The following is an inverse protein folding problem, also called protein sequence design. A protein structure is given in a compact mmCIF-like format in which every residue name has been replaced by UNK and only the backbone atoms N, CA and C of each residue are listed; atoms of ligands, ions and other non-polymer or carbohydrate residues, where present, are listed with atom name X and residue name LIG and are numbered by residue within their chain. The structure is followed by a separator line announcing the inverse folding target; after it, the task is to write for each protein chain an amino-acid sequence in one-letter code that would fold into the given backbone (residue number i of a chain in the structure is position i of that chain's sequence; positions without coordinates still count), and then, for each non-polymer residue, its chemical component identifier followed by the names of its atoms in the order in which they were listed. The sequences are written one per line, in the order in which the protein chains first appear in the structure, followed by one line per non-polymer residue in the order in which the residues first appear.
data_IF_003178937611
#
_entry.id   IF_003178937611
#
_cell.length_a   1.000
_cell.length_b   1.000
_cell.length_c   1.000
_cell.angle_alpha   90.00
_cell.angle_beta   90.00
_cell.angle_gamma   90.00
#
_symmetry.space_group_name_H-M   'P 1'
#
loop_
_entity.id
_entity.type
_entity.pdbx_description
1 polymer ?
#
# COMPACT_ATOMS: atom_id res chain seq x y z
N UNK A 1 -15.65 -45.89 -11.61
CA UNK A 1 -16.69 -44.97 -11.91
C UNK A 1 -16.49 -43.75 -10.94
N UNK A 2 -15.45 -42.66 -11.01
CA UNK A 2 -15.43 -41.33 -9.94
C UNK A 2 -17.04 -41.03 -10.41
N UNK A 3 -17.30 -40.44 -9.77
CA UNK A 3 -18.53 -39.59 -9.48
C UNK A 3 -18.19 -38.58 -9.33
N UNK A 4 -18.24 -36.96 -10.25
CA UNK A 4 -18.09 -36.04 -10.20
C UNK A 4 -17.86 -35.37 -8.89
N UNK A 5 -17.90 -35.00 -7.96
CA UNK A 5 -17.87 -34.50 -6.78
C UNK A 5 -18.53 -33.03 -7.74
N UNK A 6 -19.83 -32.47 -7.46
CA UNK A 6 -20.76 -31.42 -7.47
C UNK A 6 -19.58 -30.12 -6.89
N UNK A 7 -19.31 -29.61 -7.85
CA UNK A 7 -18.45 -28.38 -7.43
C UNK A 7 -19.72 -27.45 -6.32
N UNK A 8 -20.94 -27.84 -6.27
CA UNK A 8 -21.81 -27.49 -5.44
C UNK A 8 -21.05 -27.65 -3.71
N UNK A 9 -20.21 -28.30 -3.50
CA UNK A 9 -19.41 -28.52 -1.83
C UNK A 9 -18.41 -27.83 -1.39
N UNK A 10 -18.13 -26.91 -2.65
CA UNK A 10 -17.03 -26.14 -2.28
C UNK A 10 -17.28 -24.52 -1.38
N UNK A 11 -18.30 -23.72 -1.62
CA UNK A 11 -18.84 -22.83 -1.14
C UNK A 11 -19.14 -22.97 0.53
N UNK A 12 -19.95 -24.15 0.80
CA UNK A 12 -20.15 -23.94 2.16
C UNK A 12 -19.01 -24.68 2.95
N UNK A 13 -17.65 -25.75 2.33
CA UNK A 13 -16.83 -25.31 2.91
C UNK A 13 -15.97 -24.65 3.22
N UNK A 14 -15.69 -23.83 2.28
CA UNK A 14 -14.62 -22.20 2.27
C UNK A 14 -15.65 -21.69 3.58
N UNK A 15 -17.11 -21.20 3.43
CA UNK A 15 -18.11 -20.69 4.24
C UNK A 15 -17.36 -21.09 6.05
N UNK A 16 -17.18 -22.47 6.12
CA UNK A 16 -16.98 -23.17 7.68
C UNK A 16 -15.30 -22.64 7.61
N UNK A 17 -14.54 -22.56 6.79
CA UNK A 17 -13.44 -22.12 7.42
C UNK A 17 -12.81 -20.58 7.37
N UNK A 18 -13.64 -19.90 6.60
CA UNK A 18 -13.46 -18.30 6.90
C UNK A 18 -14.59 -17.90 8.18
N UNK A 19 -15.16 -18.59 8.78
CA UNK A 19 -15.98 -18.33 9.54
C UNK A 19 -15.28 -18.11 11.12
N UNK A 20 -15.02 -17.22 11.66
CA UNK A 20 -14.43 -16.86 13.18
C UNK A 20 -14.89 -17.57 14.04
N UNK A 21 -14.10 -17.58 14.75
CA UNK A 21 -14.17 -18.46 16.14
C UNK A 21 -15.48 -17.94 16.86
N UNK A 22 -15.87 -18.86 17.49
CA UNK A 22 -17.44 -18.03 18.50
C UNK A 22 -16.70 -17.32 19.51
N UNK A 23 -17.37 -16.05 19.83
CA UNK A 23 -16.68 -15.38 21.37
C UNK A 23 -17.93 -16.00 22.55
N UNK A 24 -17.13 -16.12 23.48
CA UNK A 24 -17.94 -16.85 24.87
C UNK A 24 -19.01 -16.18 25.08
N UNK A 25 -20.26 -16.10 25.30
CA UNK A 25 -21.27 -15.64 25.70
C UNK A 25 -21.41 -14.17 24.69
N UNK A 26 -21.57 -14.62 23.43
CA UNK A 26 -21.78 -13.78 22.24
C UNK A 26 -22.40 -14.68 21.22
N UNK A 27 -23.55 -14.57 20.97
CA UNK A 27 -24.30 -15.07 19.86
C UNK A 27 -23.60 -14.41 18.63
N UNK A 28 -23.79 -14.86 17.21
CA UNK A 28 -23.20 -13.99 16.27
C UNK A 28 -22.47 -13.44 15.92
N UNK A 29 -21.45 -13.35 16.93
CA UNK A 29 -20.21 -12.29 16.73
C UNK A 29 -21.40 -10.62 17.74
N UNK A 30 -22.14 -10.40 17.97
CA UNK A 30 -23.05 -9.52 18.49
C UNK A 30 -23.85 -9.12 17.22
N UNK A 31 -23.65 -9.38 15.99
CA UNK A 31 -24.32 -9.21 14.86
C UNK A 31 -25.85 -9.35 14.94
N UNK A 32 -26.88 -7.56 14.92
CA UNK A 32 -27.90 -7.57 14.69
C UNK A 32 -28.27 -8.63 13.93
N UNK A 33 -29.70 -9.09 14.12
CA UNK A 33 -30.25 -9.91 13.50
C UNK A 33 -30.62 -9.34 12.26
N UNK A 34 -31.14 -10.13 11.48
CA UNK A 34 -31.65 -9.71 9.68
C UNK A 34 -32.55 -8.73 10.20
N UNK A 35 -32.25 -7.21 9.38
CA UNK A 35 -33.64 -6.57 9.71
C UNK A 35 -34.18 -6.89 8.65
N UNK A 36 -35.58 -7.30 9.08
CA UNK A 36 -37.09 -7.51 8.49
C UNK A 36 -37.48 -6.33 8.67
N UNK A 37 -37.76 -5.39 8.18
CA UNK A 37 -38.86 -4.71 8.37
C UNK A 37 -40.13 -5.08 8.01
N UNK A 38 -40.80 -5.18 9.08
CA UNK A 38 -42.16 -6.16 8.76
C UNK A 38 -43.57 -5.40 7.52
N UNK A 39 -42.93 -5.70 5.88
CA UNK A 39 -43.45 -5.11 4.92
C UNK A 39 -42.46 -4.50 4.22
N UNK A 40 -40.87 -3.65 4.17
CA UNK A 40 -40.46 -3.64 3.45
C UNK A 40 -39.85 -4.45 2.14
N UNK A 41 -40.52 -4.60 1.04
CA UNK A 41 -40.06 -5.39 0.00
C UNK A 41 -38.55 -4.49 -0.80
N UNK A 42 -37.79 -5.10 -0.88
CA UNK A 42 -36.76 -4.16 -1.39
C UNK A 42 -37.08 -3.38 -2.59
N UNK A 43 -36.73 -2.35 -3.01
CA UNK A 43 -36.99 -1.70 -3.69
C UNK A 43 -37.12 -2.52 -5.49
N UNK A 44 -37.99 -2.74 -6.19
CA UNK A 44 -37.84 -3.73 -7.36
C UNK A 44 -37.06 -3.27 -8.56
N UNK A 45 -37.00 -1.70 -8.61
CA UNK A 45 -36.12 -1.38 -9.31
C UNK A 45 -34.31 -1.94 -9.04
N UNK A 46 -34.05 -0.93 -8.12
CA UNK A 46 -32.76 -1.96 -6.91
C UNK A 46 -32.19 -3.36 -7.34
N UNK A 47 -33.26 -4.11 -7.22
CA UNK A 47 -33.70 -5.65 -7.58
C UNK A 47 -32.99 -5.92 -8.50
N UNK A 48 -34.22 -5.17 -9.64
CA UNK A 48 -33.92 -5.47 -11.13
C UNK A 48 -32.62 -5.14 -11.21
N UNK A 49 -31.76 -4.01 -11.01
CA UNK A 49 -30.45 -3.74 -11.62
C UNK A 49 -29.70 -4.38 -10.92
N UNK A 50 -29.57 -4.73 -9.56
CA UNK A 50 -28.12 -5.73 -9.04
C UNK A 50 -28.58 -7.16 -9.47
N UNK A 51 -29.56 -7.57 -9.83
CA UNK A 51 -29.36 -8.80 -11.01
C UNK A 51 -29.27 -8.70 -11.79
N UNK A 52 -28.95 -7.84 -12.82
CA UNK A 52 -28.65 -7.21 -14.39
C UNK A 52 -27.09 -7.25 -14.04
N UNK A 53 -26.47 -6.61 -12.47
CA UNK A 53 -24.85 -6.91 -12.33
C UNK A 53 -24.58 -7.98 -12.36
N UNK A 54 -25.22 -9.10 -11.69
CA UNK A 54 -25.13 -10.23 -11.15
C UNK A 54 -25.12 -11.05 -12.36
N UNK A 55 -25.92 -10.94 -13.16
CA UNK A 55 -25.86 -11.94 -14.82
C UNK A 55 -25.04 -11.50 -15.52
N UNK A 56 -24.51 -10.35 -15.60
CA UNK A 56 -23.01 -9.73 -16.38
C UNK A 56 -22.19 -10.24 -15.76
N UNK A 57 -22.02 -10.75 -14.03
CA UNK A 57 -20.56 -10.78 -13.69
C UNK A 57 -20.78 -12.67 -14.20
N UNK A 58 -21.48 -13.55 -14.01
CA UNK A 58 -21.60 -15.19 -14.72
C UNK A 58 -21.59 -15.15 -15.65
N UNK A 59 -21.62 -14.35 -16.95
CA UNK A 59 -20.99 -14.77 -18.44
C UNK A 59 -19.70 -15.53 -18.54
N UNK A 60 -19.31 -15.99 -19.52
CA UNK A 60 -18.20 -16.78 -19.09
C UNK A 60 -17.05 -15.86 -19.90
N UNK A 61 -17.17 -14.49 -20.39
CA UNK A 61 -16.27 -13.24 -19.97
C UNK A 61 -17.21 -12.26 -19.28
N UNK A 62 -16.67 -12.58 -17.71
CA UNK A 62 -17.20 -11.59 -17.11
C UNK A 62 -16.57 -9.98 -16.85
N UNK A 63 -18.22 -9.53 -17.71
CA UNK A 63 -17.93 -7.33 -17.65
C UNK A 63 -17.14 -7.19 -16.11
N UNK A 64 -16.16 -6.86 -16.33
CA UNK A 64 -15.72 -6.01 -15.23
C UNK A 64 -15.92 -4.37 -15.25
N UNK A 65 -16.84 -3.51 -14.67
CA UNK A 65 -17.22 -2.44 -14.66
C UNK A 65 -16.05 -1.41 -14.76
N UNK A 66 -15.24 -1.91 -13.85
CA UNK A 66 -13.24 -1.14 -13.69
C UNK A 66 -12.90 -1.24 -14.89
N UNK A 67 -12.95 -1.99 -15.78
CA UNK A 67 -12.72 -1.78 -17.26
C UNK A 67 -12.83 -0.95 -18.00
N UNK A 68 -13.82 -1.07 -18.05
CA UNK A 68 -15.01 0.65 -19.15
C UNK A 68 -14.48 1.27 -18.42
N UNK A 69 -14.43 1.65 -17.00
CA UNK A 69 -14.32 2.87 -15.81
C UNK A 69 -12.59 3.24 -16.72
N UNK A 70 -11.59 2.24 -16.74
CA UNK A 70 -10.44 2.79 -17.09
C UNK A 70 -9.94 2.69 -18.25
N UNK A 71 -10.85 2.50 -18.60
CA UNK A 71 -10.59 2.87 -20.58
C UNK A 71 -10.98 4.31 -20.78
N UNK A 72 -11.69 4.97 -19.87
CA UNK A 72 -12.40 6.16 -19.78
C UNK A 72 -11.02 7.26 -19.75
N UNK A 73 -10.90 8.47 -20.89
CA UNK A 73 -9.86 9.05 -20.46
C UNK A 73 -9.78 10.34 -19.57
N UNK A 74 -10.73 10.47 -19.25
CA UNK A 74 -11.19 11.53 -18.14
C UNK A 74 -10.89 10.82 -16.86
N UNK A 75 -11.09 9.54 -16.83
CA UNK A 75 -10.24 8.95 -15.76
C UNK A 75 -9.18 8.75 -15.27
N UNK A 76 -8.50 9.24 -16.32
CA UNK A 76 -6.85 9.18 -16.01
C UNK A 76 -6.62 10.41 -16.14
N UNK A 77 -7.12 11.21 -15.38
CA UNK A 77 -6.72 12.61 -15.13
C UNK A 77 -5.86 12.88 -13.28
N UNK A 78 -5.14 13.06 -13.66
CA UNK A 78 -4.50 13.28 -12.13
C UNK A 78 -5.19 13.73 -11.04
N UNK A 79 -5.90 15.12 -11.98
CA UNK A 79 -6.41 15.91 -11.01
C UNK A 79 -7.60 15.48 -10.27
N UNK A 80 -8.33 14.24 -11.02
CA UNK A 80 -9.90 13.40 -10.73
C UNK A 80 -9.72 13.57 -9.86
N UNK A 81 -8.73 12.49 -8.85
CA UNK A 81 -8.89 12.03 -7.60
C UNK A 81 -9.42 13.25 -6.25
N UNK A 82 -8.55 14.21 -6.65
CA UNK A 82 -8.40 15.19 -5.72
C UNK A 82 -9.96 16.01 -5.58
N UNK A 83 -10.51 16.03 -6.89
CA UNK A 83 -11.97 16.27 -7.39
C UNK A 83 -12.83 15.33 -6.72
N UNK A 84 -12.67 14.14 -6.26
CA UNK A 84 -13.64 13.17 -6.06
C UNK A 84 -13.67 13.22 -4.24
N UNK A 85 -12.25 13.23 -3.44
CA UNK A 85 -12.26 13.53 -2.47
C UNK A 85 -12.92 14.52 -2.24
N UNK A 86 -12.79 15.95 -2.94
CA UNK A 86 -13.65 17.35 -2.43
C UNK A 86 -14.86 16.83 -2.60
N UNK A 87 -15.58 16.07 -3.59
CA UNK A 87 -16.80 16.13 -3.81
C UNK A 87 -17.92 15.07 -2.69
N UNK A 88 -16.95 13.90 -1.94
CA UNK A 88 -17.47 13.46 -1.17
C UNK A 88 -17.62 14.08 0.44
N UNK A 89 -16.65 14.94 0.47
CA UNK A 89 -16.40 15.58 1.72
C UNK A 89 -15.52 15.00 2.48
N UNK A 90 -14.79 14.40 1.90
CA UNK A 90 -13.76 13.16 2.71
C UNK A 90 -12.27 13.86 3.44
N UNK A 91 -12.11 13.68 4.56
CA UNK A 91 -11.04 14.43 5.05
C UNK A 91 -9.84 12.64 4.74
N UNK A 92 -8.80 13.16 4.13
CA UNK A 92 -8.14 11.74 3.52
C UNK A 92 -7.09 11.95 4.53
N UNK A 93 -6.52 12.68 5.67
CA UNK A 93 -5.92 12.63 6.76
C UNK A 93 -6.39 11.93 8.38
N UNK A 94 -7.93 11.74 8.31
CA UNK A 94 -8.50 11.38 9.37
C UNK A 94 -8.20 9.93 9.81
N UNK A 95 -8.42 9.75 11.27
CA UNK A 95 -7.74 8.57 11.23
C UNK A 95 -8.86 7.50 12.33
N UNK A 96 -9.31 6.33 12.78
CA UNK A 96 -10.19 6.00 13.60
C UNK A 96 -9.47 5.91 15.19
N UNK A 97 -8.46 7.09 15.48
CA UNK A 97 -7.29 7.03 16.73
C UNK A 97 -8.35 8.17 17.26
N UNK A 98 -8.42 8.33 18.80
CA UNK A 98 -8.41 9.24 19.70
C UNK A 98 -7.35 10.41 19.39
N UNK A 99 -7.61 11.58 19.09
CA UNK A 99 -6.81 12.60 18.76
C UNK A 99 -5.27 12.86 19.70
N UNK A 100 -5.78 12.38 21.22
CA UNK A 100 -4.80 12.30 22.11
C UNK A 100 -4.11 11.18 22.16
N UNK A 101 -4.35 10.50 21.36
CA UNK A 101 -3.23 9.12 20.69
C UNK A 101 -2.05 9.30 19.11
N UNK A 102 -3.05 9.72 18.49
CA UNK A 102 -2.86 10.58 17.24
C UNK A 102 -3.88 11.51 16.63
N UNK A 103 -3.07 12.80 16.21
CA UNK A 103 -3.68 13.90 15.77
C UNK A 103 -2.93 14.07 14.38
N UNK A 104 -3.48 14.02 12.92
CA UNK A 104 -2.79 14.25 12.21
C UNK A 104 -2.44 15.72 11.52
N UNK A 105 -3.39 16.63 12.70
CA UNK A 105 -3.16 18.17 12.19
C UNK A 105 -2.09 18.87 13.32
N UNK A 106 -1.82 17.84 14.09
CA UNK A 106 -0.87 18.29 15.04
C UNK A 106 0.87 18.46 14.59
N UNK A 107 0.69 19.37 13.64
CA UNK A 107 1.60 19.80 13.01
C UNK A 107 2.84 20.61 14.58
N UNK A 108 3.65 19.47 14.80
CA UNK A 108 4.65 20.08 16.21
C UNK A 108 5.37 21.73 15.32
N UNK A 109 4.57 21.84 15.85
CA UNK A 109 5.41 23.82 15.42
C UNK A 109 6.76 23.68 15.29
N UNK A 110 7.73 23.52 14.23
CA UNK A 110 8.99 23.84 14.37
C UNK A 110 9.66 22.53 14.38
N UNK A 111 9.45 21.47 14.74
CA UNK A 111 10.10 20.45 14.85
C UNK A 111 10.31 19.30 13.37
N UNK A 112 8.87 19.26 12.62
CA UNK A 112 8.83 18.62 11.04
C UNK A 112 9.11 19.60 9.86
N UNK A 113 9.52 20.95 9.97
CA UNK A 113 9.23 21.97 9.40
C UNK A 113 10.64 21.65 8.09
N UNK A 114 10.00 21.41 7.13
CA UNK A 114 10.82 21.13 5.43
C UNK A 114 11.68 21.79 5.28
N UNK A 115 11.99 22.87 5.31
CA UNK A 115 13.00 24.18 5.19
C UNK A 115 13.74 23.91 6.52
N UNK A 116 13.20 23.75 7.56
CA UNK A 116 14.91 23.60 8.61
C UNK A 116 15.22 22.19 8.42
N UNK A 117 15.14 21.27 7.55
CA UNK A 117 15.60 20.00 7.62
C UNK A 117 16.29 20.34 6.57
N UNK A 118 15.40 20.53 5.17
CA UNK A 118 16.15 21.39 4.03
C UNK A 118 17.73 22.06 4.32
N UNK A 119 17.46 22.78 4.85
CA UNK A 119 19.04 23.89 5.71
C UNK A 119 19.63 23.25 6.81
N UNK A 120 19.36 21.97 7.22
CA UNK A 120 20.19 21.07 8.26
C UNK A 120 20.69 20.17 7.28
N UNK A 121 20.62 19.35 6.40
CA UNK A 121 20.84 18.61 4.86
C UNK A 121 22.19 19.15 4.44
N UNK A 122 21.90 20.79 3.94
CA UNK A 122 22.73 21.20 3.10
C UNK A 122 23.87 21.95 3.71
N UNK A 123 23.52 22.59 5.26
CA UNK A 123 24.90 22.38 6.14
C UNK A 123 25.37 21.37 6.04
N UNK A 124 25.06 20.08 6.54
CA UNK A 124 26.24 19.24 6.74
C UNK A 124 26.90 18.65 5.56
N UNK A 125 26.03 18.43 4.54
CA UNK A 125 26.90 18.18 3.18
C UNK A 125 28.01 19.16 2.86
N UNK A 126 27.65 20.65 3.25
CA UNK A 126 28.51 21.40 3.00
C UNK A 126 30.05 21.08 3.58
N UNK A 127 29.63 21.42 4.98
CA UNK A 127 30.75 20.55 5.87
C UNK A 127 31.49 19.33 5.77
N UNK A 128 31.24 18.43 5.51
CA UNK A 128 31.40 17.13 5.03
C UNK A 128 32.51 17.62 3.47
N UNK A 129 31.90 18.25 2.96
CA UNK A 129 32.16 18.19 1.53
C UNK A 129 33.61 19.32 1.81
N UNK A 130 33.78 20.81 2.99
CA UNK A 130 34.73 21.59 3.37
C UNK A 130 35.94 20.35 3.89
N UNK A 131 35.47 19.43 4.40
CA UNK A 131 36.77 18.44 5.42
C UNK A 131 37.28 17.60 4.49
N UNK A 132 36.74 17.03 3.51
CA UNK A 132 36.73 15.77 2.21
C UNK A 132 38.09 17.45 1.29
N UNK A 133 37.64 18.39 1.15
CA UNK A 133 39.18 19.36 0.73
C UNK A 133 40.04 19.67 1.54
N UNK A 134 39.59 19.64 2.86
CA UNK A 134 41.05 19.73 3.33
C UNK A 134 42.17 18.75 3.97
N UNK A 135 41.14 17.51 3.47
CA UNK A 135 41.78 16.16 3.71
C UNK A 135 42.49 15.73 2.57
N UNK A 136 42.67 16.62 1.43
CA UNK A 136 43.22 16.02 0.00
C UNK A 136 45.01 16.32 0.32
N UNK A 137 46.05 16.94 1.07
CA UNK A 137 46.87 16.67 1.09
C UNK A 137 47.73 15.19 1.99
N UNK A 138 47.61 14.38 1.19
CA UNK A 138 48.45 13.04 2.19
C UNK A 138 49.48 13.25 1.63
N UNK A 139 50.61 13.26 2.26
CA UNK A 139 52.13 13.17 1.88
C UNK A 139 52.41 11.75 2.21
N UNK A 140 52.69 11.50 0.80
CA UNK A 140 53.10 10.00 0.32
C UNK A 140 54.74 10.18 0.65
N UNK A 141 55.18 9.55 1.58
CA UNK A 141 56.57 9.81 2.01
C UNK A 141 57.09 8.33 0.89
N UNK A 142 58.21 7.89 -0.06
CA UNK A 142 58.56 7.88 -0.78
C UNK A 142 59.28 6.68 0.23
N UNK A 143 59.23 5.55 0.14
CA UNK A 143 59.99 4.50 0.59
C UNK A 143 61.37 4.63 0.14
N UNK A 144 62.43 4.83 0.62
CA UNK A 144 63.92 5.01 0.63
C UNK A 144 64.20 3.57 0.12
N UNK A 145 64.69 3.28 -0.89
CA UNK A 145 64.69 1.83 -1.42
C UNK A 145 66.03 1.27 -0.60
N UNK A 146 65.83 0.09 -0.73
CA UNK A 146 66.86 -1.24 -0.57
C UNK A 146 66.60 -2.59 -0.89
N UNK A 147 67.93 -2.77 -1.87
CA UNK A 147 68.04 -4.52 -2.25
C UNK A 147 66.95 -4.58 -3.27
N UNK A 148 67.83 -5.05 -4.22
CA UNK A 148 67.33 -5.79 -5.48
C UNK A 148 68.12 -7.22 -5.28
N UNK A 149 66.71 -7.68 -4.88
CA UNK A 149 67.20 -9.56 -4.51
C UNK A 149 66.31 -9.95 -6.56
N UNK A 150 67.66 -10.38 -7.21
CA UNK A 150 66.88 -10.84 -8.27
C UNK A 150 66.45 -12.77 -8.00
N UNK A 151 65.25 -12.83 -8.20
CA UNK A 151 64.92 -13.92 -8.42
C UNK A 151 64.94 -14.48 -9.92
N UNK A 152 65.39 -16.04 -10.63
CA UNK A 152 65.92 -16.11 -11.77
C UNK A 152 63.98 -16.68 -12.58
N UNK A 153 64.15 -16.09 -13.69
CA UNK A 153 62.78 -16.35 -14.45
C UNK A 153 62.60 -17.85 -15.06
N UNK A 154 62.06 -18.52 -14.30
CA UNK A 154 61.27 -19.94 -15.19
C UNK A 154 60.23 -19.87 -16.20
N UNK A 155 61.09 -20.00 -17.37
CA UNK A 155 59.87 -19.92 -18.93
C UNK A 155 59.37 -21.75 -18.79
N UNK A 156 58.04 -21.15 -18.73
CA UNK A 156 56.74 -21.95 -18.86
C UNK A 156 56.84 -23.20 -20.67
N UNK A 157 57.74 -24.39 -20.75
CA UNK A 157 57.47 -24.65 -22.28
C UNK A 157 55.69 -25.51 -21.91
#
# INVERSE_FOLDING_TARGET
PVTPESDDVHPERIRLLLRPPPIPGLDDWGIPPEVTPEGSTCDPALEAKLKQFHELKSLPSPKHFNDTLMSNRSFRNPHLYAQLVDFVDIDERSTNFPKEIWDPDLVRYGEWDAEKIAAYQKTRSEQQSQQAKARTNIDFMTSSGKESVRHPSYTLT
#
